data_IF_331797015324
#
_entry.id   IF_331797015324
#
_cell.length_a   1.000
_cell.length_b   1.000
_cell.length_c   1.000
_cell.angle_alpha   90.00
_cell.angle_beta   90.00
_cell.angle_gamma   90.00
#
_symmetry.space_group_name_H-M   'P 1'
#
loop_
_entity.id
_entity.type
_entity.pdbx_description
1 polymer ?
#
# COMPACT_ATOMS: atom_id res chain seq x y z
N UNK A 1 -24.86 -26.10 -9.30
CA UNK A 1 -24.66 -25.61 -10.22
C UNK A 1 -23.13 -24.61 -10.31
N UNK A 2 -21.84 -24.78 -10.77
CA UNK A 2 -20.64 -24.87 -10.08
C UNK A 2 -20.48 -23.07 -9.95
N UNK A 3 -19.60 -22.40 -8.67
CA UNK A 3 -19.27 -21.23 -8.14
C UNK A 3 -18.75 -21.34 -6.37
N UNK A 4 -18.59 -22.28 -5.89
CA UNK A 4 -18.53 -22.14 -4.38
C UNK A 4 -16.56 -22.29 -4.13
N UNK A 5 -16.06 -21.97 -4.78
CA UNK A 5 -14.72 -22.25 -4.84
C UNK A 5 -14.13 -20.66 -5.07
N UNK A 6 -14.81 -19.52 -4.32
CA UNK A 6 -13.44 -18.32 -4.40
C UNK A 6 -12.50 -18.59 -3.87
N UNK A 7 -11.41 -18.43 -5.13
CA UNK A 7 -10.01 -19.00 -4.84
C UNK A 7 -9.67 -17.84 -3.86
N UNK A 8 -8.89 -18.24 -2.55
CA UNK A 8 -8.48 -17.30 -1.66
C UNK A 8 -7.39 -16.53 -2.06
N UNK A 9 -7.51 -15.16 -2.98
CA UNK A 9 -6.70 -14.64 -2.99
C UNK A 9 -5.58 -14.75 -2.40
N UNK A 10 -4.41 -15.13 -3.21
CA UNK A 10 -3.32 -15.34 -2.78
C UNK A 10 -2.62 -14.15 -1.92
N UNK A 11 -1.91 -13.97 -0.59
CA UNK A 11 -1.52 -13.29 -0.02
C UNK A 11 -0.79 -12.19 -0.26
N UNK A 12 -0.21 -12.29 -1.31
CA UNK A 12 0.94 -10.74 -1.88
C UNK A 12 -0.67 -10.19 -2.98
N UNK A 13 -1.91 -10.33 -3.10
CA UNK A 13 -2.67 -9.64 -3.39
C UNK A 13 -3.61 -8.99 -2.43
N UNK A 14 -3.51 -9.17 -1.51
CA UNK A 14 -4.15 -8.67 -0.46
C UNK A 14 -3.80 -7.36 -0.25
N UNK A 15 -2.26 -7.26 -0.22
CA UNK A 15 -1.51 -6.20 0.20
C UNK A 15 -1.52 -5.21 -0.51
N UNK A 16 -1.43 -4.10 -0.53
CA UNK A 16 -0.76 -2.60 -0.88
C UNK A 16 0.10 -2.75 -1.84
N UNK A 17 0.31 -2.16 -3.03
CA UNK A 17 1.54 -1.84 -3.40
C UNK A 17 1.38 -0.32 -3.38
N UNK A 18 3.00 0.14 -3.15
CA UNK A 18 3.76 1.58 -3.50
C UNK A 18 3.58 2.10 -4.83
N UNK A 19 2.62 3.54 -4.62
CA UNK A 19 1.55 3.90 -6.01
C UNK A 19 2.92 4.22 -6.52
N UNK A 20 4.57 4.78 -6.05
CA UNK A 20 5.42 5.65 -6.53
C UNK A 20 6.12 4.46 -7.07
N UNK A 21 6.75 2.81 -6.35
CA UNK A 21 7.54 2.19 -6.78
C UNK A 21 7.33 0.86 -7.02
N UNK A 22 6.11 0.67 -6.74
CA UNK A 22 5.21 -0.58 -7.28
C UNK A 22 5.86 -2.09 -6.05
N UNK A 23 6.15 -1.79 -5.36
CA UNK A 23 6.93 -2.59 -4.46
C UNK A 23 5.37 -3.21 -3.19
N UNK A 24 5.35 -4.27 -3.47
CA UNK A 24 4.45 -4.84 -2.04
C UNK A 24 4.48 -4.34 -0.41
N UNK A 25 3.69 -3.67 -0.24
CA UNK A 25 3.79 -2.96 1.17
C UNK A 25 3.34 -4.27 2.20
N UNK A 26 3.91 -4.08 3.57
CA UNK A 26 2.85 -5.43 4.50
C UNK A 26 1.95 -4.13 5.28
N UNK A 27 0.52 -4.04 4.83
CA UNK A 27 -0.48 -3.33 4.29
C UNK A 27 -1.56 -3.73 3.62
N UNK A 28 -2.52 -4.69 4.64
CA UNK A 28 -3.34 -4.91 4.02
C UNK A 28 -4.52 -4.12 2.85
N UNK A 29 -5.38 -4.41 1.64
CA UNK A 29 -5.94 -3.52 1.55
C UNK A 29 -7.33 -3.19 1.98
N UNK A 30 -7.27 -4.46 3.18
CA UNK A 30 -9.22 -4.10 3.73
C UNK A 30 -8.63 -3.31 4.83
N UNK A 31 -7.94 -2.82 5.03
CA UNK A 31 -7.31 -2.25 6.64
C UNK A 31 -8.06 -0.78 6.71
N UNK A 32 -8.59 -0.50 7.55
CA UNK A 32 -9.03 0.85 7.55
C UNK A 32 -8.37 1.99 7.56
N UNK A 33 -8.41 2.91 6.14
CA UNK A 33 -7.58 4.32 6.26
C UNK A 33 -5.96 4.62 7.02
N UNK A 34 -7.34 5.24 8.09
CA UNK A 34 -6.62 5.73 9.25
C UNK A 34 -5.99 4.80 10.51
N UNK A 35 -5.81 3.84 10.08
CA UNK A 35 -4.46 2.41 10.63
C UNK A 35 -3.36 2.61 9.49
N UNK A 36 -3.47 2.83 8.42
CA UNK A 36 -2.30 2.74 7.34
C UNK A 36 -0.86 3.80 7.39
N UNK A 37 -0.22 3.04 7.78
CA UNK A 37 1.21 3.98 7.75
C UNK A 37 1.80 4.42 6.48
N UNK A 38 1.73 5.74 6.29
CA UNK A 38 2.47 5.99 4.83
C UNK A 38 1.58 5.98 3.97
N UNK A 39 -0.08 5.57 4.38
CA UNK A 39 -1.07 6.49 3.55
C UNK A 39 -1.41 7.82 2.74
N UNK A 40 -1.13 7.85 1.88
CA UNK A 40 -1.56 9.90 1.33
C UNK A 40 -3.06 9.84 0.95
N UNK A 41 -4.00 10.56 1.68
CA UNK A 41 -5.13 10.61 0.80
C UNK A 41 -5.21 11.48 -0.41
N UNK A 42 -6.13 10.49 -1.13
CA UNK A 42 -6.22 10.69 -2.79
C UNK A 42 -4.92 9.96 -3.67
N UNK A 43 -4.22 9.99 -3.03
CA UNK A 43 -2.93 9.51 -3.65
C UNK A 43 -2.73 7.41 -3.86
N UNK A 44 -3.02 7.14 -2.35
CA UNK A 44 -2.58 5.82 -2.31
C UNK A 44 -1.39 5.87 -1.49
N UNK A 45 -1.56 4.45 -1.41
CA UNK A 45 -0.18 3.69 -0.42
C UNK A 45 1.13 3.89 -0.81
N UNK A 46 2.30 4.46 0.19
CA UNK A 46 3.80 4.64 -0.04
C UNK A 46 4.08 3.69 0.78
N UNK A 47 5.48 3.09 0.15
CA UNK A 47 6.10 2.52 1.08
C UNK A 47 7.32 3.56 2.09
N UNK A 48 7.75 3.29 3.35
CA UNK A 48 8.19 3.86 4.17
C UNK A 48 9.31 5.06 2.99
N UNK A 49 10.22 4.32 2.61
CA UNK A 49 11.06 4.95 1.52
C UNK A 49 10.54 5.96 1.06
N UNK A 50 9.58 5.76 0.14
CA UNK A 50 9.12 6.76 -1.09
C UNK A 50 8.28 8.07 0.08
N UNK A 51 7.96 7.22 0.76
CA UNK A 51 7.23 8.18 1.61
C UNK A 51 8.41 9.95 2.36
N UNK A 52 9.38 9.12 2.48
CA UNK A 52 10.45 9.95 3.30
C UNK A 52 11.01 10.14 2.24
N UNK A 53 11.17 10.23 1.13
CA UNK A 53 11.79 10.56 0.08
C UNK A 53 10.87 11.68 -0.85
N UNK A 54 9.75 11.63 -0.40
CA UNK A 54 8.48 13.00 -0.62
C UNK A 54 8.47 14.10 0.13
N UNK A 55 8.52 13.79 1.71
CA UNK A 55 7.99 14.71 3.02
C UNK A 55 8.84 14.88 3.38
N UNK A 56 10.36 14.19 3.57
CA UNK A 56 11.61 14.50 4.61
C UNK A 56 12.77 15.16 3.57
N UNK A 57 12.48 15.30 2.37
CA UNK A 57 13.52 16.25 1.52
C UNK A 57 13.39 17.70 1.75
N UNK A 58 13.68 17.97 3.12
CA UNK A 58 13.38 19.33 3.20
C UNK A 58 15.08 19.93 3.68
N UNK A 59 16.32 19.36 3.44
CA UNK A 59 17.74 19.52 3.43
C UNK A 59 18.57 19.36 2.25
N UNK A 60 18.22 19.47 1.11
CA UNK A 60 18.70 19.75 -0.08
C UNK A 60 18.36 21.68 -0.31
N UNK A 61 19.35 22.40 0.56
CA UNK A 61 19.49 23.63 0.03
C UNK A 61 20.97 23.79 -0.05
#
# INVERSE_FOLDING_TARGET
MEDVYRQAAEPEERLEKCVLCGRTVPVWRESHISERRYYVEGAGQLCARCFYDVYQNELAF
#
